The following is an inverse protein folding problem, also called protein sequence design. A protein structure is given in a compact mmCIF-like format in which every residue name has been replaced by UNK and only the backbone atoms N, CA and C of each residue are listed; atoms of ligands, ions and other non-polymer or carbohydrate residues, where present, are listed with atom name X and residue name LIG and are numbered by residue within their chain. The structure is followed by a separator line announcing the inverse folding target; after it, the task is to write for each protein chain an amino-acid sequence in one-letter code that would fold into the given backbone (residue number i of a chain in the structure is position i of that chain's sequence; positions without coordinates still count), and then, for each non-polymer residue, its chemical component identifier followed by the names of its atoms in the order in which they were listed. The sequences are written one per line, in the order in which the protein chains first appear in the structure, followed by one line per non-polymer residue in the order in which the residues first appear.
data_IF_806758935784
#
_entry.id   IF_806758935784
#
_cell.length_a   1.000
_cell.length_b   1.000
_cell.length_c   1.000
_cell.angle_alpha   90.00
_cell.angle_beta   90.00
_cell.angle_gamma   90.00
#
_symmetry.space_group_name_H-M   'P 1'
#
loop_
_entity.id
_entity.type
_entity.pdbx_description
1 polymer ?
#
# COMPACT_ATOMS: atom_id res chain seq x y z
N UNK A 1 37.28 11.63 40.96
CA UNK A 1 37.33 10.97 39.56
C UNK A 1 36.60 9.48 39.59
N UNK A 2 35.45 9.93 38.53
CA UNK A 2 34.83 9.32 38.26
C UNK A 2 34.96 8.66 36.78
N UNK A 3 35.10 7.58 36.37
CA UNK A 3 35.45 7.34 35.15
C UNK A 3 34.12 7.28 34.11
N UNK A 4 33.95 7.41 33.01
CA UNK A 4 33.01 7.82 31.76
C UNK A 4 33.18 6.67 31.10
N UNK A 5 31.61 5.36 31.65
CA UNK A 5 31.41 4.38 30.96
C UNK A 5 30.63 4.78 29.43
N UNK A 6 31.20 5.35 28.61
CA UNK A 6 30.82 5.53 27.00
C UNK A 6 30.42 4.04 26.77
N UNK A 7 28.82 4.08 26.94
CA UNK A 7 28.24 2.64 25.71
C UNK A 7 27.70 3.06 24.59
N UNK A 8 29.04 3.17 23.41
CA UNK A 8 28.38 3.29 22.54
C UNK A 8 27.54 1.93 22.11
N UNK A 9 26.14 1.77 21.49
CA UNK A 9 25.42 1.38 20.46
C UNK A 9 25.82 1.06 19.39
N UNK A 10 26.12 0.34 19.07
CA UNK A 10 26.55 0.13 17.67
C UNK A 10 25.56 0.91 16.57
N UNK A 11 25.40 0.95 15.47
CA UNK A 11 25.05 1.52 14.23
C UNK A 11 23.70 0.96 14.23
N UNK A 12 22.96 1.46 14.56
CA UNK A 12 21.70 1.46 13.72
C UNK A 12 21.82 1.47 11.91
N UNK A 13 21.95 0.37 10.87
CA UNK A 13 22.20 0.38 9.85
C UNK A 13 20.72 1.06 9.55
N UNK A 14 21.14 2.10 8.48
CA UNK A 14 19.79 2.51 8.27
C UNK A 14 19.20 1.76 6.98
N UNK A 15 18.18 1.35 7.89
CA UNK A 15 16.79 0.52 7.62
C UNK A 15 16.45 1.78 6.03
N UNK A 16 16.75 1.05 4.83
CA UNK A 16 15.95 2.67 3.61
C UNK A 16 14.70 2.22 3.97
N UNK A 17 14.43 3.56 3.95
CA UNK A 17 12.78 3.75 4.27
C UNK A 17 12.35 4.01 2.89
N UNK A 18 11.47 2.54 2.35
CA UNK A 18 11.16 2.95 0.98
C UNK A 18 9.85 2.98 0.66
N UNK A 19 9.43 4.24 -0.18
CA UNK A 19 8.38 4.61 -0.55
C UNK A 19 7.00 3.44 -0.64
N UNK A 20 5.95 4.10 -0.11
CA UNK A 20 4.79 3.01 0.45
C UNK A 20 4.10 2.15 -0.84
N UNK A 21 4.46 3.06 -2.19
CA UNK A 21 3.82 2.31 -3.63
C UNK A 21 5.09 1.23 -3.83
N UNK A 22 6.34 2.09 -3.46
CA UNK A 22 7.41 0.89 -4.19
C UNK A 22 7.56 -0.25 -3.57
N UNK A 23 7.26 -0.29 -2.08
CA UNK A 23 7.27 -1.64 -1.09
C UNK A 23 6.01 -1.86 -1.49
N UNK A 24 4.26 -1.39 -1.81
CA UNK A 24 3.86 -2.57 -2.32
C UNK A 24 4.42 -3.20 -3.97
N UNK A 25 4.77 -2.19 -4.88
CA UNK A 25 5.31 -3.25 -5.71
C UNK A 25 6.57 -4.26 -5.95
N UNK A 26 7.09 -4.14 -5.08
CA UNK A 26 8.39 -5.35 -4.43
C UNK A 26 7.50 -6.49 -3.95
N UNK A 27 6.53 -6.21 -2.95
CA UNK A 27 5.70 -6.96 -2.42
C UNK A 27 4.97 -8.00 -3.42
N UNK A 28 4.79 -7.34 -4.50
CA UNK A 28 3.67 -8.18 -5.63
C UNK A 28 4.69 -8.79 -6.24
N UNK A 29 6.07 -8.86 -6.36
CA UNK A 29 6.69 -10.37 -7.14
C UNK A 29 6.66 -11.17 -5.97
N UNK A 30 6.65 -11.73 -4.71
CA UNK A 30 6.46 -12.57 -4.26
C UNK A 30 5.46 -12.97 -3.33
N UNK A 31 4.19 -11.92 -3.34
CA UNK A 31 2.79 -12.33 -2.94
C UNK A 31 1.59 -11.66 -3.71
N UNK A 32 0.60 -12.25 -3.19
CA UNK A 32 -0.31 -11.20 -3.66
C UNK A 32 -1.16 -9.82 -3.15
N UNK A 33 -1.01 -9.02 -3.93
CA UNK A 33 -1.37 -7.77 -3.50
C UNK A 33 -2.67 -7.58 -4.41
N UNK A 34 -3.42 -6.52 -3.47
CA UNK A 34 -4.49 -6.05 -4.68
C UNK A 34 -4.32 -5.33 -5.75
N UNK A 35 -4.59 -5.22 -7.15
CA UNK A 35 -4.62 -4.72 -7.95
C UNK A 35 -4.47 -3.08 -7.65
N UNK A 36 -3.04 -2.44 -8.09
CA UNK A 36 -2.81 -1.25 -7.97
C UNK A 36 -2.40 -0.09 -9.28
N UNK A 37 -2.25 1.31 -9.18
CA UNK A 37 -1.77 2.24 -10.28
C UNK A 37 -1.49 2.97 -8.79
N UNK A 38 -0.24 3.82 -9.18
CA UNK A 38 0.44 4.41 -7.72
C UNK A 38 0.67 5.75 -8.91
N UNK A 39 0.75 7.10 -8.15
CA UNK A 39 0.65 8.23 -8.93
C UNK A 39 1.59 9.24 -8.33
N UNK A 40 2.46 9.73 -8.37
CA UNK A 40 2.89 10.80 -7.57
C UNK A 40 2.45 12.66 -8.37
N UNK A 41 2.76 13.31 -7.32
CA UNK A 41 2.37 15.18 -7.57
C UNK A 41 3.42 15.19 -8.63
N UNK A 42 2.99 15.66 -9.64
CA UNK A 42 3.95 16.25 -10.81
C UNK A 42 3.63 17.41 -11.61
N UNK A 43 4.18 18.46 -11.97
CA UNK A 43 3.87 19.80 -12.75
C UNK A 43 3.23 19.17 -14.29
N UNK A 44 2.13 19.75 -14.07
CA UNK A 44 0.79 19.41 -15.30
C UNK A 44 0.29 17.95 -15.26
N UNK A 45 0.18 17.40 -13.42
CA UNK A 45 -0.88 16.82 -13.16
C UNK A 45 -0.04 15.45 -12.83
N UNK A 46 -0.71 14.39 -12.09
CA UNK A 46 -0.30 13.02 -11.39
C UNK A 46 0.67 12.47 -12.79
N UNK A 47 2.03 12.13 -12.10
CA UNK A 47 2.74 11.08 -13.10
C UNK A 47 2.92 9.48 -12.16
N UNK A 48 2.48 8.47 -13.61
CA UNK A 48 2.29 7.41 -13.37
C UNK A 48 3.43 6.96 -12.10
N UNK A 49 3.45 6.28 -11.29
CA UNK A 49 4.77 5.56 -10.76
C UNK A 49 4.54 3.96 -10.69
N UNK A 50 3.73 3.13 -10.43
CA UNK A 50 3.77 1.83 -10.14
C UNK A 50 2.36 1.28 -10.59
N UNK A 51 2.87 0.19 -11.39
CA UNK A 51 0.95 -0.61 -11.78
C UNK A 51 1.26 -2.52 -11.78
N UNK A 52 0.31 -2.93 -11.45
CA UNK A 52 0.13 -3.97 -10.67
C UNK A 52 -0.99 -4.53 -11.15
N UNK A 53 -1.72 -4.63 -12.62
CA UNK A 53 -3.32 -4.68 -12.86
C UNK A 53 -3.07 -5.94 -14.23
N UNK A 54 -4.18 -6.57 -13.30
CA UNK A 54 -4.18 -8.51 -14.25
C UNK A 54 -4.12 -8.06 -15.76
N UNK A 55 -3.58 -8.62 -16.64
CA UNK A 55 -3.45 -8.48 -17.70
C UNK A 55 -2.61 -7.73 -19.20
N UNK A 56 -1.68 -6.99 -17.62
CA UNK A 56 -0.81 -6.15 -18.03
C UNK A 56 0.48 -6.18 -17.98
N UNK A 57 1.93 -6.24 -17.80
CA UNK A 57 3.39 -6.25 -17.54
C UNK A 57 3.27 -5.63 -16.39
N UNK A 58 4.25 -5.80 -15.60
CA UNK A 58 4.44 -5.21 -14.26
C UNK A 58 5.04 -3.72 -14.77
N UNK A 59 4.19 -2.73 -13.79
CA UNK A 59 4.98 -1.21 -14.28
C UNK A 59 4.60 -0.89 -15.66
N UNK A 60 3.40 -1.39 -16.32
CA UNK A 60 2.76 -1.03 -17.02
C UNK A 60 2.72 0.34 -17.39
N UNK A 61 3.15 1.42 -18.65
CA UNK A 61 2.73 2.86 -18.41
C UNK A 61 1.26 2.81 -19.33
N UNK A 62 0.74 3.38 -19.02
CA UNK A 62 -0.78 4.29 -19.80
C UNK A 62 -0.29 5.50 -20.44
N UNK A 63 -1.42 5.82 -20.96
CA UNK A 63 -0.73 7.15 -21.53
C UNK A 63 -1.83 8.25 -21.02
N UNK A 64 -2.98 7.75 -19.85
CA UNK A 64 -3.14 8.95 -19.14
C UNK A 64 -3.51 8.43 -17.76
N UNK A 65 -3.64 9.33 -16.44
CA UNK A 65 -4.67 8.75 -15.36
C UNK A 65 -4.77 8.13 -15.39
N UNK A 66 -6.62 8.67 -16.52
CA UNK A 66 -8.11 8.22 -16.79
C UNK A 66 -7.92 6.64 -17.33
N UNK A 67 -6.62 6.62 -17.84
CA UNK A 67 -6.75 5.09 -19.34
C UNK A 67 -6.35 4.11 -17.97
N UNK A 68 -5.30 4.37 -16.93
CA UNK A 68 -4.86 3.96 -15.95
C UNK A 68 -6.06 3.56 -15.12
N UNK A 69 -6.59 4.08 -14.55
CA UNK A 69 -7.48 3.84 -13.64
C UNK A 69 -8.91 3.17 -14.30
N UNK A 70 -9.33 3.39 -14.97
CA UNK A 70 -10.25 2.83 -16.22
C UNK A 70 -9.84 1.13 -17.09
N UNK A 71 -8.69 0.98 -16.68
CA UNK A 71 -8.36 -0.10 -17.07
C UNK A 71 -8.71 -1.07 -16.06
N UNK A 72 -7.76 -0.48 -14.01
CA UNK A 72 -8.49 -0.88 -12.96
C UNK A 72 -9.57 -1.08 -12.78
N UNK A 73 -10.46 -0.29 -13.31
CA UNK A 73 -11.63 -0.50 -12.88
C UNK A 73 -12.58 -1.71 -13.40
N UNK A 74 -12.17 -1.85 -14.78
CA UNK A 74 -12.65 -2.71 -15.47
C UNK A 74 -12.54 -4.56 -15.19
N UNK A 75 -11.56 -4.59 -14.38
CA UNK A 75 -10.36 -5.62 -13.59
C UNK A 75 -10.98 -5.55 -12.27
N UNK A 76 -11.59 -5.09 -11.32
CA UNK A 76 -12.20 -4.40 -10.42
C UNK A 76 -13.17 -5.38 -10.21
N UNK A 77 -13.32 -6.78 -9.23
CA UNK A 77 -14.51 -7.69 -8.98
C UNK A 77 -15.62 -6.73 -8.26
N UNK A 78 -15.17 -6.18 -7.25
CA UNK A 78 -15.87 -5.42 -6.62
C UNK A 78 -16.60 -3.88 -7.50
N UNK A 79 -16.10 -3.71 -9.04
CA UNK A 79 -16.71 -2.58 -9.63
C UNK A 79 -16.40 -0.97 -8.84
N UNK A 80 -15.96 -1.14 -7.88
CA UNK A 80 -15.30 -0.21 -6.81
C UNK A 80 -13.61 0.01 -6.70
N UNK A 81 -13.51 1.05 -6.34
CA UNK A 81 -11.71 1.00 -5.72
C UNK A 81 -11.53 2.34 -5.08
N UNK A 82 -10.43 2.02 -3.97
CA UNK A 82 -9.85 2.82 -3.26
C UNK A 82 -8.67 3.95 -3.64
N UNK A 83 -9.39 5.00 -3.10
CA UNK A 83 -8.01 5.76 -3.75
C UNK A 83 -7.20 6.74 -1.83
N UNK A 84 -6.15 6.05 -1.90
CA UNK A 84 -5.03 6.08 -0.79
C UNK A 84 -4.53 7.50 -0.83
N UNK A 85 -4.42 8.76 -0.35
CA UNK A 85 -2.68 9.36 -0.22
C UNK A 85 -1.87 9.25 0.84
N UNK A 86 -0.72 9.45 0.49
CA UNK A 86 0.42 9.78 1.49
C UNK A 86 1.69 10.72 1.02
N UNK A 87 2.56 10.95 2.02
CA UNK A 87 3.55 11.77 1.80
C UNK A 87 4.88 10.45 1.50
N UNK A 88 5.71 11.10 0.32
CA UNK A 88 6.85 10.73 0.37
C UNK A 88 8.09 10.26 1.77
N UNK A 89 7.68 11.15 2.71
CA UNK A 89 8.58 11.40 3.66
C UNK A 89 7.93 10.86 5.52
N UNK A 90 6.61 10.60 5.07
CA UNK A 90 5.82 10.25 6.27
C UNK A 90 4.91 9.16 5.64
N UNK A 91 5.20 7.80 6.84
CA UNK A 91 4.74 6.78 7.09
C UNK A 91 2.64 6.74 6.66
N UNK A 92 2.69 8.07 7.45
CA UNK A 92 1.07 8.16 7.75
C UNK A 92 0.32 8.29 6.10
N UNK A 93 -0.83 7.31 6.18
CA UNK A 93 -1.86 7.86 4.76
C UNK A 93 -2.46 8.72 5.19
N UNK A 94 -2.61 10.05 4.39
CA UNK A 94 -3.14 11.85 4.79
C UNK A 94 -5.24 11.25 4.74
N UNK A 95 -5.37 11.23 3.42
CA UNK A 95 -6.64 11.13 3.49
C UNK A 95 -6.46 9.80 2.39
N UNK A 96 -7.94 8.82 2.86
CA UNK A 96 -8.71 7.37 2.07
C UNK A 96 -10.18 7.89 1.73
N UNK A 97 -10.36 7.76 0.63
CA UNK A 97 -11.76 7.56 -0.12
C UNK A 97 -11.67 5.86 -0.54
N UNK A 98 -12.43 5.78 0.14
CA UNK A 98 -12.98 4.00 -0.14
C UNK A 98 -14.37 3.87 -0.60
N UNK A 99 -14.38 3.19 -1.59
CA UNK A 99 -15.44 2.29 -2.38
C UNK A 99 -15.98 3.28 -3.39
N UNK A 100 -15.02 4.06 -4.13
CA UNK A 100 -15.48 4.77 -5.48
C UNK A 100 -15.83 3.93 -6.28
N UNK A 101 -17.09 4.40 -7.23
CA UNK A 101 -17.86 3.39 -7.89
C UNK A 101 -17.57 4.39 -9.52
N UNK A 102 -16.80 4.80 -9.70
CA UNK A 102 -16.94 5.31 -11.02
C UNK A 102 -15.34 6.43 -11.56
N UNK A 103 -14.56 5.46 -12.02
CA UNK A 103 -13.34 6.00 -13.12
C UNK A 103 -13.09 7.86 -12.98
N UNK A 104 -13.86 7.92 -13.86
CA UNK A 104 -14.22 9.99 -13.34
C UNK A 104 -14.26 10.04 -11.78
N UNK A 105 -14.78 9.49 -11.17
CA UNK A 105 -14.80 9.94 -9.60
C UNK A 105 -13.17 9.89 -8.59
N UNK A 106 -12.67 9.16 -9.18
CA UNK A 106 -11.36 7.91 -9.22
C UNK A 106 -10.27 9.19 -9.49
N UNK A 107 -10.26 9.59 -10.71
CA UNK A 107 -9.42 10.56 -11.70
C UNK A 107 -9.35 12.07 -11.07
N UNK A 108 -10.54 12.25 -10.95
CA UNK A 108 -10.87 14.17 -10.05
C UNK A 108 -10.47 13.81 -8.53
N UNK A 109 -10.46 12.43 -7.89
CA UNK A 109 -9.94 12.25 -6.77
C UNK A 109 -8.41 13.04 -6.85
N UNK A 110 -7.25 11.61 -7.83
CA UNK A 110 -6.01 11.45 -7.97
C UNK A 110 -5.63 12.73 -8.47
N UNK A 111 -6.33 13.34 -8.62
CA UNK A 111 -5.64 14.92 -9.60
C UNK A 111 -5.82 15.82 -8.59
N UNK A 112 -6.61 16.35 -7.68
CA UNK A 112 -6.57 16.79 -6.39
C UNK A 112 -5.47 16.46 -5.27
N UNK A 113 -6.03 15.37 -4.97
CA UNK A 113 -4.18 15.13 -3.87
C UNK A 113 -3.02 15.37 -4.49
N UNK A 114 -2.59 15.12 -5.89
CA UNK A 114 -1.72 15.51 -6.71
C UNK A 114 -1.12 16.60 -6.68
N UNK A 115 -2.55 17.88 -6.90
CA UNK A 115 -2.51 19.30 -6.62
C UNK A 115 -2.28 19.96 -5.46
N UNK A 116 -2.28 19.12 -4.13
CA UNK A 116 -1.93 19.08 -2.97
C UNK A 116 -0.54 18.61 -2.54
N UNK A 117 -0.06 18.05 -3.60
CA UNK A 117 1.46 17.44 -3.48
C UNK A 117 1.64 16.22 -2.73
N UNK A 118 0.66 15.72 -2.43
CA UNK A 118 0.50 14.15 -1.97
C UNK A 118 0.32 13.20 -3.28
N UNK A 119 1.07 11.61 -2.83
CA UNK A 119 1.43 10.59 -3.85
C UNK A 119 0.38 9.74 -3.73
N UNK A 120 -0.08 9.48 -4.36
CA UNK A 120 -1.37 8.29 -4.46
C UNK A 120 -1.39 7.07 -4.95
N UNK A 121 -2.28 5.95 -4.63
CA UNK A 121 -2.57 4.87 -4.78
C UNK A 121 -3.81 4.42 -4.92
N UNK A 122 -4.26 4.17 -6.60
CA UNK A 122 -5.49 3.34 -6.68
C UNK A 122 -5.37 1.92 -6.71
N UNK A 123 -6.07 1.58 -5.60
CA UNK A 123 -6.63 0.25 -6.02
C UNK A 123 -8.07 -0.61 -5.89
N UNK A 124 -7.72 -1.45 -6.70
CA UNK A 124 -9.25 -2.20 -6.15
C UNK A 124 -9.98 -2.30 -4.99
N UNK A 125 -11.22 -2.43 -4.60
CA UNK A 125 -11.92 -2.83 -3.50
C UNK A 125 -11.76 -4.72 -3.46
N UNK A 126 -11.36 -4.84 -2.43
CA UNK A 126 -11.62 -6.99 -2.11
C UNK A 126 -12.61 -6.89 -1.33
N UNK A 127 -13.58 -8.04 -1.20
CA UNK A 127 -14.72 -8.06 -0.84
C UNK A 127 -14.00 -9.11 0.77
N UNK A 128 -13.58 -8.28 1.91
CA UNK A 128 -13.23 -9.05 3.02
C UNK A 128 -13.97 -10.46 3.19
N UNK A 129 -15.20 -10.62 2.91
CA UNK A 129 -15.47 -12.20 2.84
C UNK A 129 -15.41 -13.13 2.26
N UNK A 130 -14.35 -12.83 1.15
CA UNK A 130 -13.98 -13.78 -0.04
C UNK A 130 -13.29 -14.78 0.44
N UNK A 131 -13.30 -14.98 2.05
CA UNK A 131 -12.46 -16.23 2.93
C UNK A 131 -10.76 -16.08 3.04
N UNK A 132 -10.27 -15.27 1.91
CA UNK A 132 -9.09 -14.47 2.29
C UNK A 132 -8.68 -13.85 3.62
N UNK A 133 -7.36 -13.57 3.78
CA UNK A 133 -6.85 -12.43 4.96
C UNK A 133 -6.40 -11.46 4.36
N UNK A 134 -6.61 -10.54 4.90
CA UNK A 134 -5.79 -9.10 4.37
C UNK A 134 -4.53 -8.51 5.30
N UNK A 135 -3.63 -8.89 5.45
CA UNK A 135 -2.82 -8.16 6.44
C UNK A 135 -2.11 -6.84 6.07
N UNK A 136 -1.09 -6.33 6.55
CA UNK A 136 -0.16 -5.00 6.18
C UNK A 136 0.99 -4.99 7.13
N UNK A 137 2.01 -5.24 6.39
CA UNK A 137 3.39 -4.95 7.39
C UNK A 137 4.38 -3.74 7.40
N UNK A 138 4.41 -3.34 8.25
CA UNK A 138 5.31 -2.05 9.02
C UNK A 138 6.22 -2.34 9.60
N UNK A 139 7.37 -2.41 9.22
CA UNK A 139 8.74 -2.12 9.73
C UNK A 139 8.65 -3.71 10.41
N UNK A 140 8.65 -4.17 11.00
CA UNK A 140 9.13 -5.84 11.55
C UNK A 140 7.52 -6.29 11.88
N UNK A 141 6.59 -5.78 11.91
CA UNK A 141 5.13 -5.87 12.50
C UNK A 141 4.11 -6.56 11.28
N UNK A 142 3.29 -6.99 11.35
CA UNK A 142 2.51 -8.18 10.46
C UNK A 142 1.22 -7.70 11.29
N UNK A 143 0.63 -7.12 10.88
CA UNK A 143 -1.57 -7.35 11.02
C UNK A 143 -2.57 -8.26 10.20
N UNK A 144 -2.70 -9.23 10.74
CA UNK A 144 -3.45 -9.54 9.89
C UNK A 144 -5.06 -10.02 10.33
N UNK A 145 -5.92 -9.61 9.29
CA UNK A 145 -7.32 -9.58 10.41
C UNK A 145 -8.46 -10.50 9.28
N UNK A 146 -9.14 -11.40 9.37
CA UNK A 146 -10.29 -12.05 9.04
C UNK A 146 -11.72 -11.00 8.38
N UNK A 147 -12.04 -10.82 7.52
CA UNK A 147 -13.31 -10.20 7.47
C UNK A 147 -13.48 -8.50 7.65
N UNK A 148 -11.98 -7.86 7.82
CA UNK A 148 -11.96 -6.27 7.71
C UNK A 148 -10.21 -5.88 6.98
N UNK A 149 -10.21 -5.01 6.30
CA UNK A 149 -9.55 -3.69 5.71
C UNK A 149 -8.32 -3.63 7.26
N UNK A 150 -7.43 -4.15 7.03
CA UNK A 150 -6.08 -3.99 7.79
C UNK A 150 -6.13 -2.37 8.30
N UNK A 151 -6.56 -1.42 9.16
CA UNK A 151 -6.27 -0.32 9.43
C UNK A 151 -5.45 -0.46 11.26
N UNK A 152 -5.32 -1.77 11.96
CA UNK A 152 -5.07 -1.65 13.36
C UNK A 152 -3.74 -1.23 13.65
N UNK A 153 -2.67 -1.06 13.46
CA UNK A 153 -1.39 -0.74 13.52
C UNK A 153 -1.48 0.44 13.79
N UNK A 154 -2.36 1.39 13.49
CA UNK A 154 -3.02 3.11 13.44
C UNK A 154 -3.16 3.23 15.12
N UNK A 155 -3.60 2.07 15.76
CA UNK A 155 -4.49 1.90 17.08
C UNK A 155 -4.23 1.41 17.68
N UNK A 156 -4.23 1.52 19.12
CA UNK A 156 -3.62 0.65 20.47
C UNK A 156 -4.67 -0.47 20.65
N UNK A 157 -4.26 -1.39 21.10
CA UNK A 157 -4.76 -2.48 21.38
C UNK A 157 -5.20 -3.74 20.58
N UNK A 158 -4.30 -3.64 19.47
CA UNK A 158 -3.74 -4.67 18.55
C UNK A 158 -2.95 -5.96 18.53
N UNK A 159 -3.44 -6.88 18.67
CA UNK A 159 -2.61 -8.48 18.59
C UNK A 159 -1.21 -8.18 16.90
N UNK A 160 -0.14 -7.80 17.59
CA UNK A 160 1.12 -7.09 17.01
C UNK A 160 2.04 -8.82 17.42
N UNK A 161 2.59 -9.02 15.91
CA UNK A 161 3.63 -10.78 15.66
C UNK A 161 5.17 -9.73 15.12
N UNK A 162 6.49 -10.57 15.33
CA UNK A 162 7.15 -10.16 14.49
C UNK A 162 7.16 -10.99 13.36
N UNK A 163 7.50 -10.10 12.23
CA UNK A 163 7.33 -10.80 10.61
C UNK A 163 7.78 -12.27 10.39
N UNK A 164 8.81 -13.28 10.87
CA UNK A 164 8.77 -14.21 11.11
C UNK A 164 8.11 -15.37 11.43
N UNK A 165 7.51 -14.61 12.49
CA UNK A 165 6.43 -15.43 13.42
C UNK A 165 5.39 -15.33 12.40
N UNK A 166 4.90 -14.40 11.51
CA UNK A 166 3.48 -14.30 10.98
C UNK A 166 4.07 -14.99 9.94
N UNK A 167 4.83 -14.93 8.53
CA UNK A 167 5.09 -16.50 7.82
C UNK A 167 5.12 -17.65 8.53
N UNK A 168 5.84 -17.79 9.30
CA UNK A 168 5.54 -19.57 10.26
C UNK A 168 3.71 -19.40 10.19
N UNK A 169 2.99 -18.81 10.99
CA UNK A 169 1.69 -18.99 11.39
C UNK A 169 0.90 -19.05 9.68
N UNK A 170 1.39 -18.21 8.80
CA UNK A 170 0.64 -18.08 7.51
C UNK A 170 0.67 -19.50 6.89
N UNK A 171 2.23 -19.85 6.97
CA UNK A 171 2.63 -21.61 6.63
C UNK A 171 1.38 -22.65 7.23
N UNK A 172 1.44 -22.39 8.31
CA UNK A 172 1.05 -23.21 9.03
C UNK A 172 -0.68 -23.38 8.86
N UNK A 173 -1.30 -22.14 8.42
CA UNK A 173 -2.46 -21.96 8.15
C UNK A 173 -2.97 -21.90 6.78
N UNK A 174 -2.21 -22.12 5.88
CA UNK A 174 -2.56 -22.07 4.58
C UNK A 174 -1.90 -22.83 3.77
N UNK A 175 -0.73 -23.21 3.79
CA UNK A 175 0.48 -24.29 3.54
C UNK A 175 1.12 -24.04 2.38
N UNK A 176 1.51 -22.02 2.49
CA UNK A 176 2.78 -21.80 1.83
C UNK A 176 3.64 -21.29 2.39
#
# INVERSE_FOLDING_TARGET
MTLGGSHNKPDQADVAVFRKDETLDRLAETFNVAQFVSFAPAVGGPAQQFCRIAGFEANHQFESVADAIQALFERSSEGTVNVRSFSAQQSQSREFIYGVDTAAAAVTAVERMADEGAFTIVNETIDVSDGGISGVVMGDVVEFRPDMTPRGVENPGFARLPTDRAVQLFKTVYGV
#
